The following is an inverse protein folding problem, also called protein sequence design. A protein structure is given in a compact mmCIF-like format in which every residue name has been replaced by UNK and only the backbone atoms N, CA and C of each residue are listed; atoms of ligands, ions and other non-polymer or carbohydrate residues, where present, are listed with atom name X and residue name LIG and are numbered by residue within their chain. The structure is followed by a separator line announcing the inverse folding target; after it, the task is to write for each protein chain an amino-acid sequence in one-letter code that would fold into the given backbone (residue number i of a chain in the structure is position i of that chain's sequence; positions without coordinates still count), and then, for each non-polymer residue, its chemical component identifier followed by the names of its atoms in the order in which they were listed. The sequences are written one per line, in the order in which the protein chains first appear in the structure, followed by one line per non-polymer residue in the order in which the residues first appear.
data_IF_739094592219
#
_entry.id   IF_739094592219
#
_cell.length_a   1.000
_cell.length_b   1.000
_cell.length_c   1.000
_cell.angle_alpha   90.00
_cell.angle_beta   90.00
_cell.angle_gamma   90.00
#
_symmetry.space_group_name_H-M   'P 1'
#
loop_
_entity.id
_entity.type
_entity.pdbx_description
1 polymer ?
#
# COMPACT_ATOMS: atom_id res chain seq x y z
N UNK A 1 -71.95 10.48 -5.19
CA UNK A 1 -71.35 10.53 -4.58
C UNK A 1 -70.23 9.06 -4.88
N UNK A 2 -69.62 9.05 -6.01
CA UNK A 2 -68.75 8.11 -6.06
C UNK A 2 -67.31 8.08 -6.70
N UNK A 3 -66.89 9.39 -7.02
CA UNK A 3 -65.75 10.05 -7.27
C UNK A 3 -64.54 10.08 -5.93
N UNK A 4 -65.24 10.36 -5.16
CA UNK A 4 -64.56 10.30 -3.42
C UNK A 4 -64.01 9.18 -3.00
N UNK A 5 -64.43 8.16 -3.40
CA UNK A 5 -63.79 6.95 -2.99
C UNK A 5 -62.78 6.39 -3.64
N UNK A 6 -62.88 6.47 -4.74
CA UNK A 6 -61.59 6.49 -5.96
C UNK A 6 -60.07 6.57 -6.08
N UNK A 7 -60.19 8.00 -5.35
CA UNK A 7 -59.18 9.19 -5.08
C UNK A 7 -58.25 8.45 -3.63
N UNK A 8 -59.33 7.87 -2.92
CA UNK A 8 -58.32 7.22 -1.48
C UNK A 8 -57.42 6.37 -1.43
N UNK A 9 -58.27 5.27 -2.24
CA UNK A 9 -57.72 4.12 -3.03
C UNK A 9 -56.14 4.04 -3.62
N UNK A 10 -56.14 5.38 -4.22
CA UNK A 10 -55.25 5.47 -5.19
C UNK A 10 -53.48 6.33 -4.39
N UNK A 11 -53.93 7.06 -3.13
CA UNK A 11 -53.61 7.33 -2.23
C UNK A 11 -52.74 6.23 -1.23
N UNK A 12 -53.63 5.41 -0.63
CA UNK A 12 -52.74 4.03 -0.25
C UNK A 12 -51.71 3.40 -0.75
N UNK A 13 -51.82 2.81 -2.05
CA UNK A 13 -51.05 2.26 -3.02
C UNK A 13 -49.57 2.87 -2.78
N UNK A 14 -49.35 4.72 -2.60
CA UNK A 14 -48.04 4.92 -2.99
C UNK A 14 -47.40 4.91 -1.58
N UNK A 15 -47.92 4.96 -0.48
CA UNK A 15 -47.26 4.70 0.60
C UNK A 15 -46.33 3.28 1.18
N UNK A 16 -46.11 2.73 0.08
CA UNK A 16 -45.09 1.05 0.67
C UNK A 16 -44.06 1.24 -0.30
N UNK A 17 -43.93 2.41 -0.98
CA UNK A 17 -42.29 2.67 -1.58
C UNK A 17 -41.05 3.27 -0.95
N UNK A 18 -41.16 3.57 -0.13
CA UNK A 18 -40.12 4.43 1.16
C UNK A 18 -39.34 2.96 1.94
N UNK A 19 -38.65 2.14 1.92
CA UNK A 19 -38.05 1.06 2.31
C UNK A 19 -37.12 -0.06 1.93
N UNK A 20 -36.03 0.65 0.89
CA UNK A 20 -35.28 -0.27 0.42
C UNK A 20 -34.24 1.19 0.81
N UNK A 21 -33.04 1.15 1.55
CA UNK A 21 -31.96 1.53 1.61
C UNK A 21 -30.53 0.48 1.24
N UNK A 22 -29.89 1.10 0.08
CA UNK A 22 -28.96 0.17 -0.46
C UNK A 22 -28.16 -0.10 1.08
N UNK A 23 -28.02 -1.30 1.34
CA UNK A 23 -27.26 -2.37 2.61
C UNK A 23 -25.98 -2.58 1.25
N UNK A 24 -25.10 -1.81 1.39
CA UNK A 24 -23.59 -1.73 0.61
C UNK A 24 -23.34 -3.19 1.07
N UNK A 25 -23.68 -4.56 0.51
CA UNK A 25 -22.90 -5.46 0.88
C UNK A 25 -21.87 -5.20 0.35
N UNK A 26 -20.45 -5.51 0.88
CA UNK A 26 -19.42 -5.54 -0.04
C UNK A 26 -19.39 -7.19 -0.53
N UNK A 27 -19.21 -7.65 -1.65
CA UNK A 27 -19.10 -8.84 -1.96
C UNK A 27 -17.96 -9.28 -1.57
N UNK A 28 -17.77 -10.42 -0.65
CA UNK A 28 -16.55 -10.84 -0.43
C UNK A 28 -16.31 -11.92 -1.44
N UNK A 29 -15.52 -11.57 -2.13
CA UNK A 29 -14.41 -12.71 -3.42
C UNK A 29 -13.86 -13.64 -2.08
N UNK A 30 -14.68 -14.31 -1.82
CA UNK A 30 -14.36 -15.49 -1.20
C UNK A 30 -13.44 -16.78 -1.81
N UNK A 31 -12.29 -16.11 -2.16
CA UNK A 31 -11.39 -17.42 -3.12
C UNK A 31 -9.83 -17.18 -2.14
N UNK A 32 -9.69 -17.69 -1.37
CA UNK A 32 -8.46 -18.55 -0.64
C UNK A 32 -8.41 -18.30 0.75
N UNK A 33 -8.66 -19.69 1.73
CA UNK A 33 -8.21 -19.02 2.63
C UNK A 33 -6.92 -19.54 3.28
N UNK A 34 -6.38 -18.52 3.55
CA UNK A 34 -5.01 -18.65 3.50
C UNK A 34 -4.79 -18.76 5.05
N UNK A 35 -4.77 -20.03 5.16
CA UNK A 35 -4.58 -20.38 6.90
C UNK A 35 -2.93 -20.19 7.06
N UNK A 36 -2.07 -19.71 7.80
CA UNK A 36 -1.18 -19.26 8.10
C UNK A 36 -0.92 -17.63 8.76
N UNK A 37 0.34 -17.51 9.45
CA UNK A 37 0.61 -16.04 9.42
C UNK A 37 1.80 -15.09 8.58
N UNK A 38 2.28 -16.22 7.40
CA UNK A 38 2.94 -15.58 6.70
C UNK A 38 1.99 -14.75 5.36
N UNK A 39 2.56 -14.18 4.56
CA UNK A 39 2.12 -13.54 3.52
C UNK A 39 2.53 -14.20 2.45
N UNK A 40 0.59 -14.41 2.01
CA UNK A 40 0.91 -15.54 1.00
C UNK A 40 1.86 -15.05 -0.31
N UNK A 41 2.19 -15.76 -1.27
CA UNK A 41 2.89 -15.82 -2.69
C UNK A 41 1.71 -14.57 -3.13
N UNK A 42 0.71 -15.09 -3.30
CA UNK A 42 -0.55 -14.64 -4.39
C UNK A 42 -0.57 -13.51 -3.58
N UNK A 43 -0.68 -12.77 -2.30
CA UNK A 43 -0.77 -11.49 -1.77
C UNK A 43 0.63 -10.68 -1.91
N UNK A 44 1.35 -11.10 -2.13
CA UNK A 44 3.03 -10.30 -2.33
C UNK A 44 2.43 -10.47 -3.79
N UNK A 45 2.21 -11.25 -5.06
CA UNK A 45 2.45 -10.45 -6.02
C UNK A 45 1.14 -9.80 -6.55
N UNK A 46 -0.07 -10.02 -6.14
CA UNK A 46 -1.20 -9.16 -6.08
C UNK A 46 -0.86 -7.30 -5.72
N UNK A 47 -0.51 -7.25 -4.65
CA UNK A 47 0.19 -5.82 -4.11
C UNK A 47 1.61 -5.35 -5.28
N UNK A 48 2.59 -6.05 -5.20
CA UNK A 48 3.95 -5.58 -6.23
C UNK A 48 3.57 -5.71 -7.83
N UNK A 49 2.45 -6.17 -8.71
CA UNK A 49 1.56 -6.21 -9.77
C UNK A 49 1.14 -4.90 -9.53
N UNK A 50 0.06 -4.75 -8.45
CA UNK A 50 -0.70 -3.96 -8.66
C UNK A 50 -0.11 -2.13 -8.48
N UNK A 51 0.90 -2.45 -7.51
CA UNK A 51 1.84 -1.24 -7.60
C UNK A 51 3.05 -0.28 -8.34
N UNK A 52 3.12 -1.60 -8.83
CA UNK A 52 4.25 -1.15 -9.82
C UNK A 52 3.03 -0.92 -11.31
N UNK A 53 1.95 -1.53 -11.43
CA UNK A 53 0.96 -0.91 -12.16
C UNK A 53 0.31 0.56 -12.19
N UNK A 54 0.78 0.93 -11.20
CA UNK A 54 0.53 2.54 -10.73
C UNK A 54 1.08 3.21 -10.81
N UNK A 55 2.44 3.13 -10.49
CA UNK A 55 3.72 3.90 -10.71
C UNK A 55 3.55 3.78 -12.48
N UNK A 56 3.62 2.99 -13.06
CA UNK A 56 3.75 3.23 -14.24
C UNK A 56 2.94 4.26 -14.93
N UNK A 57 1.40 4.11 -14.85
CA UNK A 57 0.34 5.22 -14.97
C UNK A 57 0.32 6.36 -14.15
N UNK A 58 1.60 6.78 -13.62
CA UNK A 58 1.34 7.73 -12.44
C UNK A 58 2.32 8.71 -13.52
N UNK A 59 0.97 10.70 -13.52
CA UNK A 59 1.75 11.17 -14.22
C UNK A 59 3.01 11.85 -14.22
N UNK A 60 3.49 11.81 -13.31
CA UNK A 60 5.36 12.08 -12.71
C UNK A 60 5.89 11.48 -14.11
N UNK A 61 5.45 9.60 -13.81
CA UNK A 61 6.75 9.08 -15.14
C UNK A 61 6.62 9.86 -16.28
N UNK A 62 5.46 10.63 -16.90
CA UNK A 62 5.66 11.52 -17.89
C UNK A 62 6.18 12.65 -18.28
N UNK A 63 6.37 13.59 -16.66
CA UNK A 63 6.96 14.66 -17.04
C UNK A 63 7.69 15.00 -17.53
N UNK A 64 8.35 15.94 -18.17
CA UNK A 64 9.53 16.46 -18.51
C UNK A 64 11.13 16.15 -17.77
N UNK A 65 10.71 16.49 -16.13
CA UNK A 65 11.93 16.10 -15.32
C UNK A 65 12.15 14.72 -15.20
N UNK A 66 11.47 14.02 -14.95
CA UNK A 66 11.27 12.58 -15.21
C UNK A 66 12.04 11.53 -16.30
N UNK A 67 11.03 11.74 -17.21
CA UNK A 67 11.61 11.29 -18.64
C UNK A 67 12.52 11.36 -18.95
N UNK A 68 12.89 12.73 -19.27
CA UNK A 68 14.87 12.92 -19.25
C UNK A 68 16.18 12.84 -18.78
N UNK A 69 15.77 12.67 -17.35
CA UNK A 69 17.15 11.75 -16.72
C UNK A 69 16.59 10.45 -16.33
N UNK A 70 15.70 9.94 -15.86
CA UNK A 70 15.41 8.66 -15.38
C UNK A 70 16.05 8.38 -13.77
N UNK A 71 15.16 9.32 -13.31
CA UNK A 71 15.84 9.44 -11.72
C UNK A 71 16.55 8.12 -10.97
N UNK A 72 17.56 7.32 -10.20
CA UNK A 72 18.01 6.36 -9.58
C UNK A 72 16.71 6.79 -7.71
N UNK A 73 16.60 5.47 -7.46
CA UNK A 73 15.24 5.85 -6.49
C UNK A 73 16.43 4.69 -5.52
N UNK A 74 16.10 4.84 -4.05
CA UNK A 74 16.26 4.65 -2.87
C UNK A 74 15.17 3.52 -2.62
N UNK A 75 15.21 2.48 -2.09
CA UNK A 75 14.17 2.03 -1.48
C UNK A 75 14.35 2.06 -0.10
N UNK A 76 13.61 2.37 0.53
CA UNK A 76 13.55 2.44 2.66
C UNK A 76 13.74 1.19 2.71
N UNK A 77 14.93 0.83 3.80
CA UNK A 77 14.61 -0.26 4.34
C UNK A 77 13.63 -1.45 4.34
N UNK A 78 12.49 -0.75 5.55
CA UNK A 78 11.35 -1.24 5.88
C UNK A 78 10.55 -0.37 5.42
N UNK A 79 8.91 -1.25 5.18
CA UNK A 79 8.31 -0.49 5.67
C UNK A 79 7.53 -0.15 7.19
N UNK A 80 6.77 0.86 7.64
CA UNK A 80 6.38 1.08 8.89
C UNK A 80 5.48 0.16 8.63
N UNK A 81 5.51 -0.76 10.30
CA UNK A 81 4.38 -2.24 10.05
C UNK A 81 3.71 -1.38 11.71
N UNK A 82 2.44 -1.12 11.46
CA UNK A 82 1.33 -0.22 12.47
C UNK A 82 0.13 -1.12 12.27
N UNK A 83 0.78 -2.90 11.94
CA UNK A 83 -0.36 -3.71 12.20
C UNK A 83 0.39 -4.99 13.46
N UNK A 84 -1.32 -5.31 14.19
CA UNK A 84 -0.55 -6.43 15.39
C UNK A 84 0.29 -7.63 15.00
N UNK A 85 0.91 -7.93 14.06
CA UNK A 85 1.40 -9.05 13.76
C UNK A 85 3.12 -8.38 12.97
N UNK A 86 4.16 -9.57 13.34
CA UNK A 86 5.36 -9.31 12.45
C UNK A 86 5.29 -9.66 11.09
N UNK A 87 5.00 -8.80 10.45
CA UNK A 87 4.98 -8.37 9.03
C UNK A 87 6.09 -7.86 8.51
N UNK A 88 6.80 -9.01 7.77
CA UNK A 88 8.12 -9.41 6.82
C UNK A 88 7.73 -7.82 5.98
N UNK A 89 8.17 -6.90 6.24
CA UNK A 89 7.88 -5.75 5.20
C UNK A 89 8.94 -5.71 4.39
N UNK A 90 10.19 -5.78 4.71
CA UNK A 90 11.17 -6.30 3.71
C UNK A 90 10.36 -6.79 2.69
N UNK A 91 10.01 -8.23 2.48
CA UNK A 91 9.81 -9.00 1.57
C UNK A 91 8.76 -7.90 0.28
N UNK A 92 7.64 -7.55 1.11
CA UNK A 92 7.28 -6.72 -0.17
C UNK A 92 7.56 -5.54 -0.52
N UNK A 93 8.13 -4.96 0.17
CA UNK A 93 9.32 -3.88 -0.74
C UNK A 93 10.04 -4.64 -1.71
N UNK A 94 10.65 -5.36 -1.55
CA UNK A 94 11.78 -6.18 -2.42
C UNK A 94 11.19 -6.47 -4.12
N UNK A 95 9.93 -7.11 -3.52
CA UNK A 95 9.08 -7.54 -4.88
C UNK A 95 8.70 -6.63 -5.24
N UNK A 96 8.21 -5.67 -4.77
CA UNK A 96 8.07 -4.30 -5.92
C UNK A 96 9.18 -3.61 -6.40
N UNK A 97 10.63 -3.72 -5.37
CA UNK A 97 11.44 -2.93 -6.29
C UNK A 97 11.84 -3.87 -8.00
N UNK A 98 11.66 -4.93 -7.29
CA UNK A 98 12.18 -6.21 -8.04
C UNK A 98 10.84 -5.94 -9.59
N UNK A 99 9.90 -5.89 -9.25
CA UNK A 99 9.01 -5.34 -10.26
C UNK A 99 9.07 -4.24 -11.12
N UNK A 100 9.18 -3.35 -10.62
CA UNK A 100 9.44 -2.07 -10.83
C UNK A 100 11.00 -1.74 -11.87
N UNK A 101 11.79 -2.72 -11.65
CA UNK A 101 13.48 -3.13 -12.57
C UNK A 101 12.96 -3.66 -13.44
N UNK A 102 12.63 -4.79 -13.16
CA UNK A 102 12.27 -5.81 -14.32
C UNK A 102 10.91 -4.93 -15.31
N UNK A 103 10.14 -4.26 -15.03
CA UNK A 103 9.06 -3.56 -15.94
C UNK A 103 9.64 -2.15 -16.41
N UNK A 104 11.47 -2.09 -16.34
CA UNK A 104 12.17 -0.77 -16.78
C UNK A 104 11.74 0.57 -16.65
N UNK A 105 10.38 0.47 -15.36
CA UNK A 105 9.83 1.26 -14.74
C UNK A 105 10.96 2.43 -13.71
N UNK A 106 11.48 2.09 -13.08
CA UNK A 106 12.66 2.68 -12.30
C UNK A 106 14.06 1.86 -12.35
N UNK A 107 14.94 2.39 -11.74
CA UNK A 107 16.71 1.96 -11.38
C UNK A 107 16.80 2.27 -10.08
N UNK A 108 16.89 1.85 -9.55
CA UNK A 108 17.41 1.42 -7.90
C UNK A 108 18.82 1.18 -7.70
N UNK A 109 19.14 2.53 -6.42
CA UNK A 109 20.15 2.10 -5.93
C UNK A 109 20.63 1.22 -4.89
N UNK A 110 21.44 0.34 -4.45
CA UNK A 110 21.95 -0.72 -3.93
C UNK A 110 21.66 -0.27 -2.83
N UNK A 111 20.96 -0.68 -1.51
CA UNK A 111 20.67 -0.06 -0.12
C UNK A 111 21.60 -0.66 0.71
N UNK A 112 22.69 -1.80 0.00
CA UNK A 112 23.39 -2.55 1.18
C UNK A 112 25.12 -1.59 0.46
N UNK A 113 25.16 -0.73 -0.75
CA UNK A 113 26.21 -0.41 -0.66
C UNK A 113 25.89 1.24 -0.10
N UNK A 114 24.65 1.61 0.05
CA UNK A 114 24.24 2.95 0.39
C UNK A 114 24.48 2.44 2.14
N UNK A 115 24.60 1.85 2.68
CA UNK A 115 24.80 1.16 4.16
C UNK A 115 26.36 1.33 4.52
N UNK A 116 27.32 0.47 3.56
CA UNK A 116 28.67 0.50 3.51
C UNK A 116 29.07 1.74 3.76
N UNK A 117 28.52 2.89 2.80
CA UNK A 117 29.09 4.12 2.55
C UNK A 117 28.55 4.94 4.00
N UNK A 118 27.57 4.62 4.22
CA UNK A 118 26.78 5.01 6.08
C UNK A 118 27.97 4.86 6.95
N UNK A 119 28.18 3.41 7.24
CA UNK A 119 28.92 3.05 7.92
C UNK A 119 30.65 3.34 8.02
N UNK A 120 31.16 3.61 7.08
CA UNK A 120 32.38 4.06 6.46
C UNK A 120 32.33 5.78 7.12
N UNK A 121 31.23 6.08 6.69
CA UNK A 121 30.97 7.74 7.20
C UNK A 121 31.17 7.78 9.04
N UNK A 122 30.23 6.58 9.19
CA UNK A 122 30.29 6.68 10.81
C UNK A 122 31.38 6.97 11.58
N UNK A 123 32.69 5.98 10.95
CA UNK A 123 33.66 5.39 10.95
C UNK A 123 34.45 7.16 11.28
N UNK A 124 34.33 7.46 10.25
CA UNK A 124 35.32 9.06 10.05
C UNK A 124 34.45 10.02 10.64
N UNK A 125 33.65 9.76 11.18
CA UNK A 125 32.52 11.15 12.04
C UNK A 125 32.34 10.79 13.44
N UNK A 126 33.62 10.31 14.67
CA UNK A 126 33.42 9.84 15.70
C UNK A 126 32.94 10.70 17.05
N UNK A 127 32.09 11.40 16.26
CA UNK A 127 31.82 12.60 17.31
C UNK A 127 30.30 13.59 17.07
N UNK A 128 29.62 13.85 15.90
CA UNK A 128 28.28 14.60 15.78
C UNK A 128 27.40 13.75 14.70
N UNK A 129 26.66 13.56 14.53
CA UNK A 129 25.55 13.56 13.50
C UNK A 129 24.00 14.14 14.05
N UNK A 130 23.75 14.79 12.87
CA UNK A 130 22.09 15.36 12.97
C UNK A 130 21.98 14.79 11.74
N UNK A 131 20.15 14.91 11.99
CA UNK A 131 19.32 14.42 11.10
C UNK A 131 19.08 15.21 9.51
N UNK A 132 19.98 15.37 9.39
CA UNK A 132 20.34 15.95 7.49
C UNK A 132 21.53 14.69 6.71
N UNK A 133 20.85 13.44 6.83
CA UNK A 133 21.88 12.44 6.82
C UNK A 133 21.49 11.79 5.34
N UNK A 134 20.27 11.93 5.79
CA UNK A 134 19.14 11.05 4.38
C UNK A 134 19.17 12.02 2.93
N UNK A 135 19.45 13.18 3.07
CA UNK A 135 19.80 13.90 1.39
C UNK A 135 20.94 14.41 1.44
N UNK A 136 22.34 14.14 2.54
CA UNK A 136 23.71 14.15 2.11
C UNK A 136 23.85 13.00 1.25
N UNK A 137 23.73 11.80 1.79
CA UNK A 137 23.67 10.28 1.63
C UNK A 137 23.04 9.99 0.08
N UNK A 138 21.62 10.51 -0.42
CA UNK A 138 20.95 10.56 -1.30
C UNK A 138 21.97 11.33 -2.09
N UNK A 139 22.78 12.72 -1.87
CA UNK A 139 23.62 13.23 -3.11
C UNK A 139 24.60 12.56 -3.41
N UNK A 140 25.12 11.93 -2.20
CA UNK A 140 26.36 11.35 -2.57
C UNK A 140 26.35 9.84 -3.52
N UNK A 141 25.03 8.96 -3.31
CA UNK A 141 25.19 7.98 -4.06
C UNK A 141 23.68 8.60 -5.59
N UNK A 142 23.64 9.56 -5.88
CA UNK A 142 22.73 10.56 -7.01
C UNK A 142 21.99 9.62 -6.65
N UNK A 143 21.10 9.75 -5.78
CA UNK A 143 19.52 9.38 -5.64
C UNK A 143 18.89 10.70 -5.77
N UNK A 144 17.86 10.35 -6.19
CA UNK A 144 16.41 11.85 -6.11
C UNK A 144 15.41 11.55 -5.29
N UNK A 145 14.79 10.04 -5.64
CA UNK A 145 14.02 9.66 -5.03
C UNK A 145 13.59 8.38 -4.15
N UNK A 146 13.07 8.38 -3.53
CA UNK A 146 12.61 7.16 -2.05
C UNK A 146 11.72 6.71 -2.23
N UNK A 147 11.63 5.42 -2.03
CA UNK A 147 10.46 4.94 -2.22
C UNK A 147 10.25 4.04 -0.74
N UNK A 148 8.97 4.54 0.02
CA UNK A 148 8.92 3.96 1.08
C UNK A 148 7.50 3.49 1.37
N UNK A 149 7.12 2.76 2.44
CA UNK A 149 5.75 2.22 2.27
C UNK A 149 5.47 2.49 4.41
N UNK A 150 4.08 2.09 4.42
CA UNK A 150 3.62 1.75 5.61
C UNK A 150 2.43 0.42 4.97
N UNK A 151 2.30 -0.47 6.42
CA UNK A 151 1.35 -1.37 6.58
C UNK A 151 0.74 -0.89 7.59
N UNK A 152 -0.60 -0.40 7.63
CA UNK A 152 -1.91 -1.38 8.60
C UNK A 152 -2.86 -2.54 8.52
N UNK A 153 -3.32 -2.60 9.93
CA UNK A 153 -4.42 -3.31 9.95
C UNK A 153 -5.58 -3.01 10.65
N UNK A 154 -6.80 -3.71 9.92
CA UNK A 154 -7.68 -3.80 10.96
C UNK A 154 -8.72 -5.30 11.10
N UNK A 155 -8.08 -5.82 12.55
CA UNK A 155 -9.15 -6.95 12.94
C UNK A 155 -9.98 -6.76 13.40
N UNK A 156 -11.33 -7.28 12.23
CA UNK A 156 -12.31 -8.09 12.91
C UNK A 156 -12.64 -9.59 13.23
N UNK A 157 -13.24 -9.12 14.57
CA UNK A 157 -13.39 -10.68 15.53
C UNK A 157 -14.69 -10.97 15.29
N UNK A 158 -15.49 -12.69 14.70
CA UNK A 158 -16.62 -12.94 15.03
C UNK A 158 -16.75 -14.22 15.62
N UNK A 159 -17.75 -14.88 16.50
CA UNK A 159 -17.80 -16.51 16.93
C UNK A 159 -17.09 -16.99 16.29
N UNK A 160 -17.29 -16.94 14.91
CA UNK A 160 -16.66 -18.43 14.11
C UNK A 160 -15.32 -17.69 13.19
N UNK A 161 -15.04 -16.68 12.84
CA UNK A 161 -14.14 -16.06 11.46
C UNK A 161 -13.71 -14.75 12.33
N UNK A 162 -12.18 -14.68 12.05
CA UNK A 162 -11.47 -13.30 12.08
C UNK A 162 -11.53 -13.05 11.51
N UNK A 163 -11.75 -12.08 10.31
CA UNK A 163 -11.42 -11.29 9.60
C UNK A 163 -10.44 -10.12 9.52
N UNK A 164 -9.22 -10.03 8.53
CA UNK A 164 -8.51 -9.00 8.93
C UNK A 164 -8.20 -8.07 7.64
N UNK A 165 -8.32 -6.99 8.04
CA UNK A 165 -8.26 -5.81 6.32
C UNK A 165 -6.63 -5.15 6.76
N UNK A 166 -5.83 -5.46 6.06
CA UNK A 166 -4.53 -4.74 5.58
C UNK A 166 -5.05 -3.95 4.63
N UNK A 167 -4.07 -2.74 4.94
CA UNK A 167 -3.69 -1.68 3.93
C UNK A 167 -2.11 -1.25 4.04
N UNK A 168 -1.96 -1.52 2.63
CA UNK A 168 -0.46 -0.75 2.55
C UNK A 168 -0.63 0.53 1.84
N UNK A 169 0.44 1.37 2.35
CA UNK A 169 -0.07 2.33 1.48
C UNK A 169 2.16 2.72 0.97
N UNK A 170 2.02 3.28 -0.59
CA UNK A 170 3.10 3.54 -0.47
C UNK A 170 3.47 4.87 -1.46
N UNK A 171 4.56 5.67 -0.92
CA UNK A 171 5.17 6.62 -1.30
C UNK A 171 6.59 7.00 -1.82
N UNK A 172 6.50 7.55 -3.21
CA UNK A 172 7.40 7.97 -3.79
C UNK A 172 8.00 9.74 -3.21
N UNK A 173 8.70 9.60 -2.54
CA UNK A 173 9.44 10.96 -2.31
C UNK A 173 10.82 11.57 -2.85
N UNK A 174 10.39 12.64 -3.01
CA UNK A 174 11.61 13.23 -3.65
C UNK A 174 12.78 13.89 -2.40
N UNK A 175 13.89 13.73 -2.27
CA UNK A 175 15.14 13.36 -1.16
C UNK A 175 14.91 15.01 -1.17
N UNK A 176 15.22 15.86 -2.39
CA UNK A 176 15.54 16.78 -1.92
C UNK A 176 14.77 18.31 -1.49
N UNK A 177 13.37 17.72 -1.98
CA UNK A 177 12.09 18.63 -1.51
C UNK A 177 11.52 18.07 -0.07
N UNK A 178 11.40 16.88 -0.26
CA UNK A 178 10.45 15.80 0.85
C UNK A 178 9.45 15.71 -0.14
N UNK A 179 8.89 16.47 -1.21
CA UNK A 179 7.15 16.26 -1.44
C UNK A 179 7.16 14.69 -2.59
N UNK A 180 6.03 14.61 -2.11
CA UNK A 180 5.47 12.99 -2.39
C UNK A 180 4.84 13.45 -3.57
N UNK A 181 5.80 13.05 -4.99
CA UNK A 181 5.37 12.94 -6.32
C UNK A 181 4.61 11.62 -6.63
N UNK A 182 3.97 10.83 -5.64
CA UNK A 182 3.44 9.77 -6.19
C UNK A 182 3.50 9.12 -4.68
N UNK A 183 1.73 8.54 -4.51
CA UNK A 183 1.13 7.66 -3.60
C UNK A 183 0.24 6.79 -4.29
N UNK A 184 -0.14 5.60 -3.24
CA UNK A 184 -0.98 4.44 -3.48
C UNK A 184 -1.06 3.84 -2.55
N UNK A 185 -2.31 3.08 -2.55
CA UNK A 185 -2.40 2.10 -1.65
C UNK A 185 -3.25 0.94 -1.80
N UNK A 186 -2.89 -0.38 -1.73
CA UNK A 186 -3.60 -1.30 -1.93
C UNK A 186 -3.99 -2.04 -0.33
N UNK A 187 -5.59 -2.52 -0.53
CA UNK A 187 -6.24 -3.25 0.64
C UNK A 187 -6.42 -4.67 0.38
N UNK A 188 -5.98 -5.42 1.33
CA UNK A 188 -6.13 -6.82 1.03
C UNK A 188 -7.08 -7.63 2.44
N UNK A 189 -8.17 -8.33 1.82
CA UNK A 189 -8.70 -8.66 3.12
C UNK A 189 -8.28 -10.41 3.54
N UNK A 190 -8.31 -10.85 4.15
CA UNK A 190 -7.83 -12.36 4.69
C UNK A 190 -8.92 -12.49 6.37
N UNK A 191 -9.34 -14.05 5.31
CA UNK A 191 -10.23 -14.59 6.08
C UNK A 191 -9.33 -15.81 7.03
N UNK A 192 -9.57 -15.83 8.25
CA UNK A 192 -8.85 -16.65 9.05
C UNK A 192 -10.17 -17.39 10.11
N UNK A 193 -10.14 -18.80 9.58
CA UNK A 193 -10.87 -19.59 10.14
C UNK A 193 -9.90 -19.69 11.77
N UNK A 194 -10.67 -19.93 13.00
CA UNK A 194 -10.23 -20.76 14.20
C UNK A 194 -10.45 -22.69 13.64
N UNK A 195 -9.50 -23.13 14.00
CA UNK A 195 -9.12 -24.29 13.65
C UNK A 195 -9.59 -24.78 15.35
N UNK A 196 -10.62 -25.27 15.41
CA UNK A 196 -11.51 -26.20 16.24
C UNK A 196 -10.95 -27.84 16.30
N UNK A 197 -9.42 -27.63 16.68
CA UNK A 197 -8.72 -29.03 17.00
C UNK A 197 -8.46 -28.98 18.74
N UNK A 198 -9.07 -29.34 19.29
CA UNK A 198 -8.35 -29.84 20.98
C UNK A 198 -7.82 -30.95 21.33
#
# INVERSE_FOLDING_TARGET
MKTGFSLFILIILISFAAGCAPTIKYEIKDEETVTGSDWSAKDLKDVSDYMAGSVRQAAFISSPQYASERPRWMLARDMKNETDEHVNTRTIMEKIRTRLINGGIASFIDDQAVEDILNQMKLQQSGLFDNKTVAQVGKLVGAKLILRGTISSIRKKTERKDIIYYNITLQLVSIQTGEIIWTDEKEIQRLTSKSMFR
#
